data_IF_074859249406
#
_entry.id   IF_074859249406
#
_cell.length_a   1.000
_cell.length_b   1.000
_cell.length_c   1.000
_cell.angle_alpha   90.00
_cell.angle_beta   90.00
_cell.angle_gamma   90.00
#
_symmetry.space_group_name_H-M   'P 1'
#
loop_
_entity.id
_entity.type
_entity.pdbx_description
1 polymer ?
#
# COMPACT_ATOMS: atom_id res chain seq x y z
N UNK A 1 -1.51 -0.74 -11.24
CA UNK A 1 -2.41 0.45 -11.40
C UNK A 1 -2.03 0.75 -12.78
N UNK A 2 -3.48 1.64 -13.17
CA UNK A 2 -2.96 1.86 -14.79
C UNK A 2 -1.99 2.91 -14.92
N UNK A 3 -1.46 3.73 -14.19
CA UNK A 3 -0.14 4.53 -14.23
C UNK A 3 0.98 4.49 -14.18
N UNK A 4 1.08 3.01 -13.64
CA UNK A 4 2.59 2.19 -13.74
C UNK A 4 3.56 2.75 -12.28
N UNK A 5 2.52 3.67 -11.11
CA UNK A 5 2.94 4.33 -10.01
C UNK A 5 3.98 3.40 -9.18
N UNK A 6 4.56 3.14 -8.57
CA UNK A 6 5.03 2.67 -7.35
C UNK A 6 4.34 2.97 -6.20
N UNK A 7 4.20 1.82 -4.89
CA UNK A 7 3.46 2.42 -3.80
C UNK A 7 4.29 3.73 -3.17
N UNK A 8 5.44 3.83 -3.40
CA UNK A 8 6.25 5.20 -2.54
C UNK A 8 5.79 6.34 -3.59
N UNK A 9 5.14 6.11 -4.64
CA UNK A 9 5.03 7.52 -5.65
C UNK A 9 3.98 7.32 -5.15
N UNK A 10 2.89 6.73 -5.73
CA UNK A 10 0.98 7.01 -5.06
C UNK A 10 1.62 7.81 -3.27
N UNK A 11 1.93 7.27 -2.58
CA UNK A 11 2.32 7.33 -1.46
C UNK A 11 2.86 9.11 -0.51
N UNK A 12 3.66 9.40 -1.81
CA UNK A 12 4.15 10.67 -1.70
C UNK A 12 3.49 11.74 -2.90
N UNK A 13 2.56 11.39 -3.43
CA UNK A 13 1.13 12.15 -4.31
C UNK A 13 0.50 12.08 -3.61
N UNK A 14 0.05 10.85 -2.66
CA UNK A 14 -1.43 11.21 -1.62
C UNK A 14 -1.30 11.56 -0.26
N UNK A 15 -0.07 11.95 -0.03
CA UNK A 15 0.42 11.63 1.51
C UNK A 15 0.49 13.28 1.68
N UNK A 16 2.20 14.51 2.35
CA UNK A 16 2.14 15.45 2.70
C UNK A 16 1.78 16.36 1.48
N UNK A 17 2.42 15.84 0.17
CA UNK A 17 2.02 16.82 -0.80
C UNK A 17 0.68 17.72 -0.83
N UNK A 18 -0.45 16.89 -0.43
CA UNK A 18 -1.89 17.46 -0.39
C UNK A 18 -2.16 17.42 0.43
N UNK A 19 -1.44 17.69 2.11
CA UNK A 19 -1.94 18.40 3.31
C UNK A 19 -2.14 16.93 4.04
N UNK A 20 -2.02 15.75 3.61
CA UNK A 20 -2.55 14.22 4.22
C UNK A 20 -1.03 13.64 5.05
N UNK A 21 -2.06 12.93 6.30
CA UNK A 21 -0.39 12.00 6.90
C UNK A 21 0.59 11.37 6.19
N UNK A 22 1.32 11.54 6.83
CA UNK A 22 2.91 10.67 6.05
C UNK A 22 2.64 9.25 6.36
N UNK A 23 1.31 8.37 6.57
CA UNK A 23 1.00 7.36 6.75
C UNK A 23 0.40 7.36 4.69
N UNK A 24 -0.35 8.22 4.35
CA UNK A 24 -0.49 8.39 2.45
C UNK A 24 -1.91 6.99 1.93
N UNK A 25 -1.12 6.59 1.21
CA UNK A 25 -2.47 5.33 0.79
C UNK A 25 -2.22 4.07 1.25
N UNK A 26 -0.79 3.65 1.02
CA UNK A 26 -0.59 2.12 1.41
C UNK A 26 -0.42 1.97 2.89
N UNK A 27 0.36 3.03 3.15
CA UNK A 27 1.19 3.06 4.38
C UNK A 27 0.06 2.59 5.41
N UNK A 28 -0.85 3.68 5.24
CA UNK A 28 -2.58 3.36 5.80
C UNK A 28 -2.75 2.22 5.81
N UNK A 29 -2.78 1.80 5.04
CA UNK A 29 -3.60 0.21 4.89
C UNK A 29 -2.52 -0.78 5.86
N UNK A 30 -1.57 -0.88 5.67
CA UNK A 30 -0.42 -1.46 7.03
C UNK A 30 -0.38 -0.99 7.87
N UNK A 31 -0.71 0.19 8.83
CA UNK A 31 -1.32 0.40 9.86
C UNK A 31 -2.73 -0.12 10.52
N UNK A 32 -3.58 0.03 9.79
CA UNK A 32 -5.23 -0.40 9.88
C UNK A 32 -4.71 -2.14 9.89
N UNK A 33 -4.86 -2.66 8.59
CA UNK A 33 -4.18 -4.38 8.69
C UNK A 33 -4.97 -4.37 7.39
N UNK A 34 -4.55 -5.12 6.19
CA UNK A 34 -4.99 -5.50 4.84
C UNK A 34 -6.26 -6.54 4.85
N UNK A 35 -6.35 -7.28 6.23
CA UNK A 35 -7.34 -8.31 6.14
C UNK A 35 -8.80 -7.30 6.66
N UNK A 36 -8.88 -6.31 7.17
CA UNK A 36 -9.44 -5.13 7.60
C UNK A 36 -10.12 -4.53 6.37
N UNK A 37 -9.14 -4.21 5.23
CA UNK A 37 -9.67 -3.41 4.53
C UNK A 37 -10.12 -4.84 3.50
N UNK A 38 -10.03 -5.78 3.40
CA UNK A 38 -10.57 -6.75 2.27
C UNK A 38 -12.09 -7.11 3.24
N UNK A 39 -11.90 -7.30 4.35
CA UNK A 39 -13.22 -7.57 5.59
C UNK A 39 -14.18 -6.52 4.77
N UNK A 40 -14.09 -5.26 4.61
CA UNK A 40 -14.59 -3.76 4.53
C UNK A 40 -15.00 -3.91 2.76
N UNK A 41 -14.07 -4.01 2.26
CA UNK A 41 -14.19 -3.71 0.49
C UNK A 41 -15.24 -4.88 0.56
N UNK A 42 -15.31 -6.08 0.65
CA UNK A 42 -15.98 -7.59 0.03
C UNK A 42 -17.49 -7.35 0.87
N UNK A 43 -17.25 -6.67 1.71
CA UNK A 43 -18.84 -6.11 2.58
C UNK A 43 -19.43 -5.26 1.75
N UNK A 44 -18.71 -4.04 1.62
CA UNK A 44 -19.42 -2.82 0.32
C UNK A 44 -19.73 -3.73 -1.03
N UNK A 45 -19.24 -4.50 -1.54
CA UNK A 45 -19.00 -5.14 -3.01
C UNK A 45 -20.66 -5.75 -2.56
N UNK A 46 -20.52 -6.77 -1.56
CA UNK A 46 -21.63 -7.71 -1.78
C UNK A 46 -23.05 -6.46 -0.98
N UNK A 47 -23.01 -5.89 -0.39
CA UNK A 47 -24.10 -5.09 0.08
C UNK A 47 -24.55 -4.24 -0.62
N UNK A 48 -24.13 -3.58 -1.72
CA UNK A 48 -24.50 -2.52 -2.70
C UNK A 48 -24.09 -2.88 -3.91
N UNK A 49 -25.18 -4.12 -4.55
CA UNK A 49 -24.86 -3.93 -6.05
C UNK A 49 -25.29 -3.21 -6.72
N UNK A 50 -26.22 -1.98 -6.63
CA UNK A 50 -26.77 -1.15 -7.64
C UNK A 50 -25.76 0.22 -7.19
N UNK A 51 -25.00 0.04 -6.64
CA UNK A 51 -24.25 1.81 -6.23
C UNK A 51 -22.99 1.84 -7.04
N UNK A 52 -23.07 3.03 -7.42
CA UNK A 52 -22.24 3.09 -9.11
C UNK A 52 -20.79 3.23 -8.90
N UNK A 53 -20.36 3.37 -7.61
CA UNK A 53 -18.98 2.95 -7.40
C UNK A 53 -18.68 1.28 -7.05
N UNK A 54 -20.03 0.65 -7.14
CA UNK A 54 -19.80 -0.81 -6.47
C UNK A 54 -18.36 -1.58 -7.39
N UNK A 55 -17.99 -1.28 -8.56
CA UNK A 55 -17.00 -1.76 -9.25
C UNK A 55 -15.20 -1.04 -8.21
N UNK A 56 -15.54 -0.04 -7.97
CA UNK A 56 -14.06 0.04 -7.38
C UNK A 56 -14.18 -0.54 -6.15
N UNK A 57 -14.87 -1.35 -5.66
CA UNK A 57 -14.67 -2.49 -4.41
C UNK A 57 -14.34 -3.84 -4.40
N UNK A 58 -14.04 -3.82 -5.76
CA UNK A 58 -13.81 -5.33 -6.79
C UNK A 58 -11.90 -5.04 -6.06
N UNK A 59 -11.50 -6.13 -5.50
CA UNK A 59 -10.03 -6.12 -5.43
C UNK A 59 -8.88 -6.11 -6.43
N UNK A 60 -8.10 -6.11 -6.66
CA UNK A 60 -6.93 -6.56 -7.26
C UNK A 60 -5.78 -7.70 -6.98
N UNK A 61 -6.04 -8.60 -8.06
CA UNK A 61 -5.23 -10.04 -7.86
C UNK A 61 -4.28 -10.07 -6.67
N UNK A 62 -3.20 -9.14 -6.99
CA UNK A 62 -2.29 -8.65 -5.94
C UNK A 62 -2.35 -8.86 -4.40
N UNK A 63 -3.74 -8.27 -3.97
CA UNK A 63 -4.14 -8.26 -2.87
C UNK A 63 -4.66 -9.75 -2.60
N UNK A 64 -5.22 -10.59 -2.79
CA UNK A 64 -5.55 -11.99 -2.56
C UNK A 64 -4.33 -12.94 -2.22
N UNK A 65 -2.75 -12.50 -3.33
CA UNK A 65 -1.47 -12.77 -2.66
C UNK A 65 -0.92 -12.44 -1.65
N UNK A 66 -1.36 -11.07 -0.99
CA UNK A 66 -0.78 -10.98 0.36
C UNK A 66 -1.81 -11.31 0.99
N UNK A 67 -2.54 -11.71 1.07
CA UNK A 67 -3.78 -12.39 1.88
C UNK A 67 -2.74 -13.53 2.44
N UNK A 68 -3.04 -14.49 1.05
CA UNK A 68 -2.31 -15.85 1.31
C UNK A 68 -1.11 -16.05 2.01
N UNK A 69 0.14 -15.10 1.72
CA UNK A 69 1.39 -14.32 2.24
C UNK A 69 0.99 -14.57 3.44
N UNK A 70 0.29 -14.05 4.26
CA UNK A 70 -0.14 -13.30 5.34
C UNK A 70 0.63 -11.77 6.11
N UNK A 71 1.04 -11.31 4.63
CA UNK A 71 1.36 -9.73 4.43
C UNK A 71 0.21 -8.45 4.92
N UNK A 72 0.32 -8.95 6.15
CA UNK A 72 -1.08 -7.89 6.74
C UNK A 72 -0.92 -6.46 7.20
N UNK A 73 0.46 -5.81 7.33
CA UNK A 73 0.50 -4.75 7.30
C UNK A 73 1.68 -4.90 8.65
N UNK A 74 1.75 -3.56 9.14
CA UNK A 74 2.80 -3.24 10.44
C UNK A 74 2.54 -4.30 11.37
N UNK A 75 1.71 -4.90 11.66
CA UNK A 75 1.44 -5.61 13.05
C UNK A 75 1.77 -6.92 13.04
N UNK A 76 1.68 -7.00 11.39
CA UNK A 76 2.39 -8.41 11.12
C UNK A 76 3.66 -8.25 10.74
N UNK A 77 4.45 -7.21 10.79
CA UNK A 77 5.91 -7.31 10.21
C UNK A 77 6.04 -6.88 8.73
N UNK A 78 4.96 -6.94 8.04
CA UNK A 78 4.96 -6.81 6.35
C UNK A 78 3.63 -6.71 5.74
N UNK A 79 3.63 -5.92 5.16
CA UNK A 79 2.15 -5.75 4.16
C UNK A 79 2.91 -5.13 3.12
N UNK A 80 2.45 -4.38 2.66
CA UNK A 80 3.17 -3.24 1.41
C UNK A 80 4.15 -2.65 2.09
N UNK A 81 4.65 -2.55 2.98
CA UNK A 81 6.25 -1.91 3.31
C UNK A 81 6.39 -3.63 4.25
N UNK A 82 7.63 -3.57 4.38
CA UNK A 82 8.49 -4.34 5.33
C UNK A 82 9.60 -4.21 5.98
N UNK A 83 9.13 -4.21 7.72
CA UNK A 83 10.34 -3.57 8.14
C UNK A 83 11.49 -4.74 8.61
N UNK A 84 12.84 -4.43 7.87
CA UNK A 84 13.90 -5.64 8.20
C UNK A 84 14.54 -5.14 9.55
N UNK A 85 15.39 -5.17 10.57
CA UNK A 85 16.37 -4.94 11.24
C UNK A 85 17.52 -5.77 11.12
N UNK A 86 18.50 -5.15 10.50
CA UNK A 86 20.34 -5.41 9.95
C UNK A 86 20.94 -5.52 11.03
N UNK A 87 22.17 -6.11 11.07
CA UNK A 87 23.17 -6.73 11.90
C UNK A 87 23.42 -5.14 12.68
N UNK A 88 23.82 -4.84 14.16
CA UNK A 88 23.90 -3.39 14.61
C UNK A 88 22.65 -2.79 14.92
N UNK A 89 21.33 -3.13 14.79
CA UNK A 89 20.39 -2.22 15.49
C UNK A 89 19.49 -1.58 14.31
N UNK A 90 19.49 -1.41 13.20
CA UNK A 90 19.17 -0.76 12.15
C UNK A 90 18.36 -0.92 11.53
N UNK A 91 16.78 -0.30 11.66
CA UNK A 91 16.46 -1.26 10.52
C UNK A 91 15.72 -0.03 9.41
N UNK A 92 16.08 -0.97 7.95
CA UNK A 92 15.57 -0.63 6.64
C UNK A 92 14.25 -1.31 6.63
N UNK A 93 13.40 -0.51 5.44
CA UNK A 93 12.52 -0.56 5.06
C UNK A 93 12.59 -0.73 3.33
N UNK A 94 11.75 -1.81 3.39
CA UNK A 94 11.27 -2.87 2.03
C UNK A 94 10.24 -1.88 1.96
N UNK A 95 9.85 -1.55 0.34
CA UNK A 95 8.77 -1.51 -0.09
C UNK A 95 8.20 -2.82 -1.13
N UNK A 96 7.14 -3.14 -1.29
CA UNK A 96 6.53 -4.49 -2.59
C UNK A 96 6.34 -3.83 -3.52
N UNK A 97 7.07 -4.56 -4.69
CA UNK A 97 7.12 -4.23 -5.71
C UNK A 97 5.70 -5.11 -6.57
N UNK A 98 4.64 -3.92 -7.05
CA UNK A 98 3.12 -4.32 -7.20
C UNK A 98 3.01 -5.48 -8.65
N UNK A 99 4.53 -5.68 -9.41
CA UNK A 99 4.39 -6.15 -10.44
C UNK A 99 5.20 -7.58 -10.31
N UNK A 100 5.87 -7.22 -9.65
CA UNK A 100 6.89 -9.02 -9.20
C UNK A 100 6.09 -9.49 -7.76
N UNK A 101 5.68 -8.80 -6.63
CA UNK A 101 5.69 -9.15 -5.90
C UNK A 101 6.37 -9.41 -4.60
N UNK A 102 7.95 -9.02 -5.26
CA UNK A 102 9.28 -9.02 -4.52
C UNK A 102 9.53 -7.88 -3.65
N UNK A 103 10.04 -8.40 -2.39
CA UNK A 103 10.41 -6.57 -1.58
C UNK A 103 11.71 -5.99 -2.17
N UNK A 104 11.64 -5.36 -2.33
CA UNK A 104 13.23 -4.03 -2.79
C UNK A 104 13.39 -3.41 -1.80
N UNK A 105 14.35 -2.63 -2.06
CA UNK A 105 14.76 -1.39 -1.19
C UNK A 105 13.58 -0.86 -1.55
N UNK A 106 13.75 0.37 -0.62
CA UNK A 106 12.45 1.78 -0.83
C UNK A 106 13.30 2.55 -1.20
N UNK A 107 12.52 3.21 -2.76
CA UNK A 107 13.13 4.33 -3.74
C UNK A 107 12.21 5.30 -3.19
N UNK A 108 13.70 6.51 -3.41
CA UNK A 108 12.84 7.47 -2.92
C UNK A 108 11.90 7.61 -4.41
N UNK A 109 10.71 8.02 -4.21
CA UNK A 109 9.67 8.78 -5.17
C UNK A 109 9.93 10.54 -5.36
N UNK A 110 10.71 10.61 -6.75
CA UNK A 110 11.40 11.67 -7.00
C UNK A 110 10.77 12.44 -8.32
N UNK A 111 9.65 13.22 -8.35
CA UNK A 111 8.89 13.92 -9.68
C UNK A 111 9.25 15.67 -9.66
N UNK A 112 10.13 15.79 -10.81
CA UNK A 112 10.67 17.11 -11.29
C UNK A 112 9.78 18.41 -10.84
N UNK A 113 8.21 18.01 -10.96
CA UNK A 113 7.96 19.28 -10.20
C UNK A 113 7.80 19.45 -8.92
N UNK A 114 8.28 18.23 -8.22
CA UNK A 114 7.69 18.48 -6.47
C UNK A 114 8.91 18.84 -6.08
N UNK A 115 9.85 18.59 -7.04
CA UNK A 115 11.52 19.25 -6.33
C UNK A 115 11.41 20.44 -6.26
N UNK A 116 10.72 21.42 -6.99
CA UNK A 116 11.11 22.75 -7.47
C UNK A 116 10.64 23.78 -6.34
N UNK A 117 10.09 23.32 -5.71
CA UNK A 117 9.18 23.90 -4.32
C UNK A 117 10.07 23.63 -2.75
#
# INVERSE_FOLDING_TARGET
>A
NELGLTIEEVDKLTGPVIGRPKSATFRTVDVVGLDTLVHVANGIYENCPNDEAHGLFKLPDFIQTMMDNKWLGSKTGQGFYKKITGDGGKSEILSLDLNTLEYRKNKKASFATLELT
#
